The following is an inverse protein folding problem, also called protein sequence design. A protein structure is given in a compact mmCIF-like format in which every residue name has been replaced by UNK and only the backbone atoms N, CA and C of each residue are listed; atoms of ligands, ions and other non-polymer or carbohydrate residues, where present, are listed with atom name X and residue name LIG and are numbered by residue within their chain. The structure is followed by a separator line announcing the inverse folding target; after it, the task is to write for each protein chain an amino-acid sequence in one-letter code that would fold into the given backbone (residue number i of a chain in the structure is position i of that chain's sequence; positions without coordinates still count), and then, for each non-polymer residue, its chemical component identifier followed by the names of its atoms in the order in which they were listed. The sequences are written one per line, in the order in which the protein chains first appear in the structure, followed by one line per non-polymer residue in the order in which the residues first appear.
data_IF_312493490154
#
_entry.id   IF_312493490154
#
_cell.length_a   1.000
_cell.length_b   1.000
_cell.length_c   1.000
_cell.angle_alpha   90.00
_cell.angle_beta   90.00
_cell.angle_gamma   90.00
#
_symmetry.space_group_name_H-M   'P 1'
#
loop_
_entity.id
_entity.type
_entity.pdbx_description
1 polymer ?
#
# COMPACT_ATOMS: atom_id res chain seq x y z
N UNK A 1 -16.26 2.78 -1.79
CA UNK A 1 -14.73 1.85 -0.88
C UNK A 1 -13.80 1.76 -1.72
N UNK A 2 -12.90 2.22 -2.06
CA UNK A 2 -11.99 2.58 -2.75
C UNK A 2 -11.06 1.87 -1.96
N UNK A 3 -9.51 0.85 -2.99
CA UNK A 3 -8.79 0.02 -2.22
C UNK A 3 -7.45 0.26 -2.76
N UNK A 4 -6.46 0.09 -1.63
CA UNK A 4 -4.97 0.18 -2.20
C UNK A 4 -4.35 -1.12 -1.36
N UNK A 5 -2.98 -1.26 -1.91
CA UNK A 5 -2.05 -2.71 -1.50
C UNK A 5 -0.73 -1.85 -0.39
N UNK A 6 -0.67 -2.15 0.62
CA UNK A 6 0.64 -1.81 1.13
C UNK A 6 1.63 -3.39 0.82
N UNK A 7 2.47 -3.37 0.49
CA UNK A 7 3.62 -4.21 0.63
C UNK A 7 4.75 -3.74 1.73
N UNK A 8 5.47 -4.76 2.35
CA UNK A 8 6.19 -4.46 3.39
C UNK A 8 7.50 -5.66 3.33
N UNK A 9 8.75 -5.07 2.64
CA UNK A 9 9.57 -6.23 2.84
C UNK A 9 9.48 -6.52 4.88
N UNK A 10 9.54 -7.91 5.35
CA UNK A 10 9.71 -8.00 6.53
C UNK A 10 10.83 -8.65 6.68
N UNK A 11 11.81 -9.14 5.90
CA UNK A 11 12.88 -9.83 5.89
C UNK A 11 13.56 -10.74 4.57
N UNK A 12 15.34 -10.62 4.90
CA UNK A 12 15.71 -11.08 3.74
C UNK A 12 16.34 -12.32 4.08
N UNK A 13 16.12 -13.81 3.64
CA UNK A 13 16.85 -14.97 3.93
C UNK A 13 18.21 -15.37 2.99
N UNK A 14 18.98 -15.64 3.23
CA UNK A 14 20.12 -16.20 3.16
C UNK A 14 20.05 -17.92 3.08
N UNK A 15 20.35 -18.72 2.53
CA UNK A 15 20.17 -20.01 3.00
C UNK A 15 22.12 -20.37 1.87
N UNK A 16 23.23 -19.91 2.90
CA UNK A 16 24.67 -19.85 2.70
C UNK A 16 25.05 -21.27 1.94
N UNK A 17 24.33 -22.30 2.70
CA UNK A 17 24.71 -23.67 2.24
C UNK A 17 24.35 -24.16 0.87
N UNK A 18 22.68 -23.59 0.23
CA UNK A 18 22.60 -23.38 -0.94
C UNK A 18 23.24 -22.54 -1.96
N UNK A 19 23.82 -21.87 -1.13
CA UNK A 19 24.64 -20.62 -2.19
C UNK A 19 26.08 -21.57 -2.49
N UNK A 20 26.75 -22.27 -1.63
CA UNK A 20 27.58 -22.60 -1.74
C UNK A 20 28.08 -24.20 -2.64
N UNK A 21 26.82 -24.69 -2.78
CA UNK A 21 26.93 -26.08 -3.65
C UNK A 21 26.18 -25.88 -4.90
N UNK A 22 25.58 -24.83 -4.86
CA UNK A 22 24.83 -24.76 -6.63
C UNK A 22 25.01 -23.13 -7.16
N UNK A 23 25.38 -22.30 -6.12
CA UNK A 23 25.05 -21.21 -7.02
C UNK A 23 26.61 -20.65 -7.46
N UNK A 24 26.64 -20.14 -8.43
CA UNK A 24 28.19 -19.97 -9.31
C UNK A 24 29.14 -19.24 -8.70
N UNK A 25 28.66 -18.06 -7.94
CA UNK A 25 28.77 -17.15 -6.72
C UNK A 25 28.28 -17.63 -5.08
N UNK A 26 29.59 -18.91 -5.02
CA UNK A 26 29.36 -18.84 -3.95
C UNK A 26 29.19 -18.16 -2.59
N UNK A 27 29.13 -17.13 -2.61
CA UNK A 27 28.85 -16.15 -1.59
C UNK A 27 28.03 -14.83 -2.02
N UNK A 28 26.73 -15.17 -2.90
CA UNK A 28 25.95 -14.08 -3.67
C UNK A 28 25.49 -13.61 -2.26
N UNK A 29 25.07 -13.76 -1.38
CA UNK A 29 24.48 -13.53 -0.09
C UNK A 29 23.09 -13.11 -0.28
N UNK A 30 22.51 -12.05 0.25
CA UNK A 30 21.04 -11.50 0.77
C UNK A 30 20.76 -10.97 -1.20
N UNK A 31 19.61 -11.14 -1.40
CA UNK A 31 18.65 -9.73 -2.41
C UNK A 31 18.96 -8.64 -2.36
N UNK A 32 20.26 -8.09 -3.56
CA UNK A 32 19.99 -6.56 -3.70
C UNK A 32 18.81 -5.43 -4.07
N UNK A 33 17.79 -6.28 -4.53
CA UNK A 33 16.27 -5.18 -4.83
C UNK A 33 15.80 -4.62 -4.03
N UNK A 34 15.73 -5.34 -3.09
CA UNK A 34 15.26 -5.11 -1.48
C UNK A 34 16.15 -4.78 -0.34
N UNK A 35 15.23 -3.89 0.59
CA UNK A 35 15.80 -3.54 2.10
C UNK A 35 14.66 -4.19 2.65
N UNK A 36 15.05 -4.77 3.77
CA UNK A 36 14.13 -4.77 5.69
C UNK A 36 13.15 -3.15 5.38
N UNK A 37 12.40 -3.78 5.85
CA UNK A 37 11.31 -2.37 6.15
C UNK A 37 10.93 -1.21 4.99
N UNK A 38 11.54 -1.70 3.38
CA UNK A 38 10.89 -0.95 2.42
C UNK A 38 9.48 -1.09 2.49
N UNK A 39 8.89 0.20 2.08
CA UNK A 39 6.95 0.06 1.92
C UNK A 39 6.90 0.44 0.11
N UNK A 40 5.86 -0.41 -0.31
CA UNK A 40 5.45 0.03 -1.34
C UNK A 40 4.21 0.37 -1.10
N UNK A 41 3.18 1.06 -2.09
CA UNK A 41 2.02 1.49 -1.99
C UNK A 41 1.26 1.37 -3.48
N UNK A 42 0.70 0.46 -3.88
CA UNK A 42 0.02 0.27 -5.28
C UNK A 42 -1.95 0.98 -4.89
N UNK A 43 -1.79 2.35 -6.09
CA UNK A 43 -3.08 2.43 -6.50
C UNK A 43 -3.81 2.25 -7.43
N UNK A 44 -4.88 2.16 -7.53
CA UNK A 44 -5.56 2.22 -8.64
C UNK A 44 -6.80 2.71 -8.86
N UNK A 45 -6.62 3.86 -8.94
CA UNK A 45 -7.94 5.01 -8.36
C UNK A 45 -7.45 6.42 -9.41
N UNK A 46 -8.15 6.50 -10.47
CA UNK A 46 -8.69 7.68 -11.15
C UNK A 46 -8.03 7.49 -12.18
N UNK A 47 -6.81 8.49 -12.63
CA UNK A 47 -5.86 7.94 -13.59
C UNK A 47 -5.06 7.13 -13.24
N UNK A 48 -4.58 6.71 -12.15
CA UNK A 48 -3.42 6.05 -11.61
C UNK A 48 -3.98 4.30 -11.65
N UNK A 49 -2.52 4.01 -12.20
CA UNK A 49 -2.97 2.51 -12.60
C UNK A 49 -1.18 1.68 -12.48
N UNK A 50 -0.97 1.41 -11.04
CA UNK A 50 0.27 0.96 -10.84
C UNK A 50 0.59 -0.83 -11.18
N UNK A 51 -0.06 -1.58 -11.24
CA UNK A 51 -0.11 -3.04 -11.17
C UNK A 51 0.20 -2.76 -12.46
N UNK A 52 -0.26 -2.48 -13.71
CA UNK A 52 -0.36 -2.53 -15.26
C UNK A 52 1.40 -2.00 -15.51
N UNK A 53 2.12 -1.36 -14.31
CA UNK A 53 3.38 -0.59 -14.56
C UNK A 53 4.33 -1.60 -13.77
N UNK A 54 3.86 -3.04 -12.91
CA UNK A 54 4.30 -3.60 -12.17
C UNK A 54 5.47 -2.75 -10.91
N UNK A 55 4.33 -2.15 -10.50
CA UNK A 55 4.59 -1.43 -9.77
C UNK A 55 5.88 -0.42 -9.38
N UNK A 56 6.06 0.08 -10.72
CA UNK A 56 7.36 1.72 -10.27
C UNK A 56 6.48 2.48 -9.87
N UNK A 57 7.48 3.36 -9.34
CA UNK A 57 6.93 4.43 -8.15
C UNK A 57 5.86 4.08 -7.52
N UNK A 58 5.56 2.89 -6.94
CA UNK A 58 5.21 2.35 -5.46
C UNK A 58 6.20 2.75 -4.24
N UNK A 59 7.20 2.37 -4.69
CA UNK A 59 8.24 2.67 -3.21
C UNK A 59 8.13 3.96 -2.69
N UNK A 60 7.92 4.12 -1.13
CA UNK A 60 7.53 4.92 -0.35
C UNK A 60 8.14 5.10 0.48
N UNK A 61 9.09 4.15 0.92
CA UNK A 61 10.00 4.51 1.98
C UNK A 61 11.34 2.76 1.94
N UNK A 62 12.08 3.42 1.79
CA UNK A 62 13.74 2.73 1.71
C UNK A 62 14.37 2.56 2.69
N UNK A 63 15.48 2.28 3.39
CA UNK A 63 16.70 2.28 3.73
C UNK A 63 17.98 2.17 2.70
N UNK A 64 17.51 1.68 1.66
CA UNK A 64 18.25 1.99 0.35
C UNK A 64 18.76 2.81 -0.22
N UNK A 65 19.46 2.63 -1.44
CA UNK A 65 19.62 3.96 -2.06
C UNK A 65 18.82 3.80 -3.58
N UNK A 66 18.17 4.77 -3.37
CA UNK A 66 16.67 4.38 -4.55
C UNK A 66 16.87 4.54 -5.75
N UNK A 67 18.02 4.47 -6.65
CA UNK A 67 18.31 4.16 -7.94
C UNK A 67 18.49 2.52 -8.40
N UNK A 68 18.74 2.17 -7.52
CA UNK A 68 18.63 0.47 -7.43
C UNK A 68 17.33 -0.20 -6.93
N UNK A 69 16.33 0.50 -5.91
CA UNK A 69 15.70 -0.34 -5.26
C UNK A 69 14.34 -0.39 -6.05
N UNK A 70 14.00 -1.56 -6.25
CA UNK A 70 12.65 -2.37 -7.16
C UNK A 70 11.39 -1.14 -6.76
N UNK A 71 10.83 -1.40 -7.39
CA UNK A 71 9.70 -0.31 -7.73
C UNK A 71 9.74 1.14 -7.18
N UNK A 72 10.92 1.65 -7.74
CA UNK A 72 11.38 3.08 -8.01
C UNK A 72 11.40 3.84 -8.96
N UNK A 73 11.30 4.78 -9.12
CA UNK A 73 11.20 5.47 -10.86
C UNK A 73 11.79 5.20 -12.09
N UNK A 74 13.14 4.18 -11.32
CA UNK A 74 13.56 3.52 -12.41
C UNK A 74 13.63 1.63 -13.06
N UNK A 75 13.44 1.45 -11.60
CA UNK A 75 13.57 -0.46 -11.67
C UNK A 75 12.10 -0.92 -11.25
N UNK A 76 11.54 -1.09 -11.72
CA UNK A 76 9.75 -1.75 -11.33
C UNK A 76 10.64 -2.76 -10.42
N UNK A 77 9.44 -3.74 -10.29
CA UNK A 77 9.63 -4.98 -8.79
C UNK A 77 10.09 -6.32 -10.07
N UNK A 78 11.53 -6.89 -9.42
CA UNK A 78 11.88 -7.57 -9.87
C UNK A 78 11.20 -9.32 -10.53
N UNK A 79 11.54 -9.67 -11.31
CA UNK A 79 10.34 -10.71 -11.79
C UNK A 79 9.76 -12.01 -11.23
N UNK A 80 10.85 -12.25 -10.42
CA UNK A 80 10.54 -13.73 -9.33
C UNK A 80 9.90 -12.91 -8.30
N UNK A 81 9.75 -11.45 -7.64
CA UNK A 81 9.35 -11.10 -6.77
C UNK A 81 7.57 -10.90 -7.62
N UNK A 82 8.13 -10.49 -8.65
CA UNK A 82 6.30 -9.64 -9.54
C UNK A 82 5.49 -10.88 -9.61
N UNK A 83 6.01 -12.29 -10.37
CA UNK A 83 5.16 -13.31 -10.50
C UNK A 83 4.69 -13.66 -9.16
N UNK A 84 5.52 -14.10 -8.20
CA UNK A 84 5.06 -14.44 -6.49
C UNK A 84 3.84 -13.40 -6.07
N UNK A 85 3.53 -12.41 -5.92
CA UNK A 85 3.30 -10.98 -5.28
C UNK A 85 2.00 -10.74 -6.15
N UNK A 86 2.37 -10.38 -7.65
CA UNK A 86 1.00 -9.74 -8.42
C UNK A 86 -0.31 -10.49 -8.17
N UNK A 87 -0.07 -11.26 -8.30
CA UNK A 87 -1.68 -11.64 -7.74
C UNK A 87 -2.48 -11.60 -6.44
N UNK A 88 -1.97 -11.41 -5.67
CA UNK A 88 -2.45 -10.91 -4.13
C UNK A 88 -2.12 -9.36 -3.99
N UNK A 89 -1.20 -8.71 -4.76
CA UNK A 89 -1.59 -7.13 -5.39
C UNK A 89 -3.09 -6.87 -5.85
N UNK A 90 -3.07 -7.71 -6.95
CA UNK A 90 -4.57 -7.63 -7.80
C UNK A 90 -5.84 -7.71 -7.25
N UNK A 91 -5.76 -9.22 -6.71
CA UNK A 91 -7.01 -9.40 -5.19
C UNK A 91 -7.09 -8.11 -4.62
N UNK A 92 -6.18 -7.85 -3.76
CA UNK A 92 -6.37 -6.78 -2.59
C UNK A 92 -6.56 -5.68 -3.17
N UNK A 93 -6.20 -4.82 -5.08
CA UNK A 93 -6.40 -3.84 -5.41
C UNK A 93 -7.81 -3.62 -5.77
N UNK A 94 -8.85 -5.19 -6.32
CA UNK A 94 -10.37 -5.34 -6.59
C UNK A 94 -11.03 -5.26 -5.02
N UNK A 95 -10.58 -4.99 -4.20
CA UNK A 95 -11.92 -5.55 -2.96
C UNK A 95 -12.01 -6.65 -2.56
N UNK A 96 -10.98 -7.64 -2.85
CA UNK A 96 -11.13 -9.46 -2.40
C UNK A 96 -10.00 -9.62 -1.18
N UNK A 97 -10.42 -10.78 -0.72
CA UNK A 97 -9.94 -11.35 0.34
C UNK A 97 -8.59 -12.16 0.05
N UNK A 98 -7.64 -11.69 0.70
CA UNK A 98 -6.26 -11.93 0.05
C UNK A 98 -5.89 -13.57 0.35
N UNK A 99 -6.20 -13.70 2.11
CA UNK A 99 -6.31 -15.07 2.35
C UNK A 99 -7.01 -15.50 3.53
N UNK A 100 -8.62 -15.62 2.65
CA UNK A 100 -9.85 -15.94 3.30
C UNK A 100 -9.88 -17.16 4.40
N UNK A 101 -10.09 -16.96 5.50
CA UNK A 101 -9.74 -18.05 6.49
C UNK A 101 -8.05 -18.72 6.73
N UNK A 102 -7.65 -18.63 6.74
CA UNK A 102 -6.26 -18.47 6.46
C UNK A 102 -4.99 -17.44 7.91
N UNK A 103 -5.34 -16.51 7.62
CA UNK A 103 -4.65 -14.64 7.81
C UNK A 103 -6.10 -14.54 8.69
N UNK A 104 -5.62 -13.86 10.55
CA UNK A 104 -6.68 -13.36 10.73
C UNK A 104 -6.88 -12.62 10.51
N UNK A 105 -6.46 -11.90 10.00
CA UNK A 105 -7.28 -10.52 8.90
C UNK A 105 -7.05 -10.70 7.03
N UNK A 106 -8.20 -10.86 6.64
CA UNK A 106 -8.39 -11.84 5.16
C UNK A 106 -7.38 -10.74 4.24
N UNK A 107 -7.36 -9.60 4.51
CA UNK A 107 -6.59 -8.73 4.05
C UNK A 107 -5.24 -8.55 4.20
N UNK A 108 -4.69 -9.79 5.22
CA UNK A 108 -3.31 -9.96 5.15
C UNK A 108 -2.56 -10.90 4.36
N UNK A 109 -1.53 -10.78 3.80
CA UNK A 109 -0.77 -11.89 3.52
C UNK A 109 0.66 -12.30 4.06
N UNK A 110 1.79 -13.45 4.46
CA UNK A 110 2.90 -13.42 4.58
C UNK A 110 3.15 -13.88 3.13
N UNK A 111 4.02 -13.40 2.18
CA UNK A 111 4.38 -14.75 1.42
C UNK A 111 6.17 -14.20 1.05
N UNK A 112 7.10 -14.82 0.53
CA UNK A 112 7.87 -14.68 -0.64
C UNK A 112 8.43 -14.76 -1.99
N UNK A 113 9.08 -14.38 -2.49
CA UNK A 113 9.66 -14.53 -3.88
C UNK A 113 9.68 -15.79 -4.18
N UNK A 114 10.10 -16.32 -5.37
CA UNK A 114 10.72 -18.15 -5.45
C UNK A 114 12.28 -18.23 -5.25
N UNK A 115 13.15 -16.99 -5.28
CA UNK A 115 14.48 -17.14 -5.05
C UNK A 115 14.65 -18.23 -3.49
N UNK A 116 14.95 -19.41 -3.94
CA UNK A 116 15.30 -20.59 -2.67
C UNK A 116 16.50 -20.22 -2.13
N UNK A 117 16.95 -19.55 -2.81
CA UNK A 117 19.02 -19.53 -1.83
C UNK A 117 18.50 -17.82 -1.03
N UNK A 118 17.79 -17.43 -1.50
CA UNK A 118 18.09 -15.90 -0.79
C UNK A 118 16.84 -15.02 -0.72
N UNK A 119 15.22 -15.63 -0.58
CA UNK A 119 14.10 -15.44 -0.30
C UNK A 119 14.32 -13.70 0.14
N UNK A 120 13.09 -13.29 -0.05
CA UNK A 120 12.06 -12.18 0.61
C UNK A 120 11.42 -12.12 0.92
N UNK A 121 11.03 -11.69 2.17
CA UNK A 121 9.74 -11.92 2.83
C UNK A 121 8.51 -10.80 2.67
N UNK A 122 7.60 -10.97 2.63
CA UNK A 122 6.83 -9.74 2.28
C UNK A 122 5.78 -10.23 3.08
N UNK A 123 5.10 -9.09 3.61
CA UNK A 123 3.62 -8.80 4.41
C UNK A 123 3.00 -7.84 3.21
N UNK A 124 1.83 -8.40 2.60
CA UNK A 124 0.68 -7.45 1.36
C UNK A 124 -0.26 -7.31 1.98
N UNK A 125 -0.85 -6.14 2.26
CA UNK A 125 -1.55 -5.72 3.21
C UNK A 125 -2.78 -4.89 2.58
N UNK A 126 -4.28 -5.09 2.15
CA UNK A 126 -5.19 -3.91 1.27
C UNK A 126 -5.20 -3.26 2.79
N UNK A 127 -5.60 -1.91 1.79
CA UNK A 127 -5.83 -1.28 2.85
C UNK A 127 -7.49 -0.14 2.09
N UNK A 128 -8.14 -0.12 2.89
CA UNK A 128 -9.57 -0.02 2.58
C UNK A 128 -9.82 1.41 2.54
N UNK A 129 -10.64 2.45 1.92
CA UNK A 129 -10.66 4.41 2.35
C UNK A 129 -11.67 4.65 1.26
N UNK A 130 -12.17 5.45 1.41
CA UNK A 130 -12.85 6.64 1.22
C UNK A 130 -12.66 7.35 0.37
N UNK A 131 -12.72 7.73 -1.20
CA UNK A 131 -12.01 9.37 -1.90
C UNK A 131 -13.43 10.25 -1.53
N UNK A 132 -12.90 10.84 -1.15
CA UNK A 132 -14.24 12.65 -0.07
C UNK A 132 -13.78 13.57 -1.00
N UNK A 133 -14.59 14.39 -1.53
CA UNK A 133 -14.36 15.44 -2.74
C UNK A 133 -15.20 16.18 -1.88
N UNK A 134 -14.26 17.40 -1.27
CA UNK A 134 -14.75 18.46 -0.12
C UNK A 134 -14.36 19.81 -1.26
N UNK A 135 -15.76 20.17 -1.51
CA UNK A 135 -15.50 22.23 -1.90
C UNK A 135 -15.43 23.02 -0.51
N UNK A 136 -14.56 24.19 -1.01
CA UNK A 136 -14.74 25.16 0.11
C UNK A 136 -13.57 25.48 1.08
N UNK A 137 -12.08 24.30 1.29
CA UNK A 137 -11.35 24.17 1.57
C UNK A 137 -10.51 24.98 0.74
N UNK A 138 -10.00 26.05 1.35
CA UNK A 138 -9.42 27.34 1.17
C UNK A 138 -8.23 27.17 2.16
N UNK A 139 -7.86 26.51 3.14
CA UNK A 139 -6.75 26.52 3.70
C UNK A 139 -5.98 25.32 4.17
N UNK A 140 -5.15 25.24 4.93
CA UNK A 140 -4.08 24.41 5.89
C UNK A 140 -4.80 24.00 7.16
N UNK A 141 -5.08 24.90 7.88
CA UNK A 141 -6.17 24.67 8.96
C UNK A 141 -7.38 24.46 8.56
N UNK A 142 -8.12 24.57 7.51
CA UNK A 142 -9.73 23.68 7.27
C UNK A 142 -9.45 22.62 7.21
N UNK A 143 -7.95 22.16 6.15
CA UNK A 143 -7.63 20.73 6.25
C UNK A 143 -7.49 19.91 7.71
N UNK A 144 -7.19 20.31 8.29
CA UNK A 144 -6.40 20.37 9.88
C UNK A 144 -7.85 19.84 10.33
N UNK A 145 -8.68 21.10 11.08
CA UNK A 145 -10.04 20.86 10.92
C UNK A 145 -10.84 19.39 10.71
N UNK A 146 -10.67 19.55 9.56
CA UNK A 146 -11.92 18.71 8.99
C UNK A 146 -10.86 17.16 8.78
N UNK A 147 -9.89 16.82 8.99
CA UNK A 147 -8.88 15.89 9.53
C UNK A 147 -8.72 15.00 10.98
N UNK A 148 -8.66 16.10 11.96
CA UNK A 148 -9.29 15.88 13.64
C UNK A 148 -10.55 15.80 13.72
N UNK A 149 -11.71 15.89 13.42
CA UNK A 149 -13.00 15.69 12.72
C UNK A 149 -13.78 14.05 12.45
N UNK A 150 -12.58 14.16 11.73
CA UNK A 150 -12.82 12.66 10.42
C UNK A 150 -12.21 11.68 11.20
N UNK A 151 -11.13 11.95 11.79
CA UNK A 151 -10.32 10.59 12.55
C UNK A 151 -10.89 10.99 14.02
N UNK A 152 -11.70 11.71 14.36
CA UNK A 152 -12.60 11.16 15.24
C UNK A 152 -13.56 10.16 15.42
N UNK A 153 -13.93 9.73 14.04
CA UNK A 153 -15.24 8.81 14.16
C UNK A 153 -14.31 7.91 13.94
N UNK A 154 -15.07 6.43 14.84
CA UNK A 154 -14.69 4.96 15.49
C UNK A 154 -14.45 4.51 14.09
N UNK A 155 -13.33 3.52 14.08
CA UNK A 155 -12.55 2.95 12.78
C UNK A 155 -12.33 3.49 12.04
N UNK A 156 -12.48 5.49 11.27
CA UNK A 156 -11.52 6.09 10.83
C UNK A 156 -9.64 5.45 11.32
N UNK A 157 -8.79 5.76 10.27
CA UNK A 157 -7.52 5.14 11.26
C UNK A 157 -6.78 6.43 10.91
N UNK A 158 -7.31 7.10 9.15
CA UNK A 158 -5.88 8.24 9.18
C UNK A 158 -7.18 8.62 7.96
N UNK A 159 -6.65 10.05 7.79
CA UNK A 159 -7.12 11.22 6.97
C UNK A 159 -6.10 11.69 5.90
N UNK A 160 -5.67 11.46 5.12
CA UNK A 160 -4.56 12.29 3.82
C UNK A 160 -5.49 13.26 3.14
N UNK A 161 -4.61 13.93 2.83
CA UNK A 161 -5.48 15.24 1.57
C UNK A 161 -4.85 14.71 0.91
N UNK A 162 -5.36 14.63 -0.71
CA UNK A 162 -4.93 14.96 -1.94
C UNK A 162 -5.31 15.97 -2.78
N UNK A 163 -4.38 16.53 -3.75
CA UNK A 163 -4.99 18.14 -4.14
C UNK A 163 -6.52 17.70 -4.63
N UNK A 164 -7.07 16.80 -5.03
CA UNK A 164 -8.57 16.89 -5.58
C UNK A 164 -9.86 16.52 -4.25
N UNK A 165 -9.19 15.42 -3.56
CA UNK A 165 -10.21 14.85 -2.71
C UNK A 165 -9.12 14.08 -1.61
N UNK A 166 -10.06 14.03 0.10
CA UNK A 166 -8.91 13.38 1.24
C UNK A 166 -9.62 12.10 0.92
N UNK A 167 -8.33 11.32 1.35
CA UNK A 167 -8.19 9.85 1.72
C UNK A 167 -8.33 9.18 2.88
N UNK A 168 -10.23 8.80 3.21
CA UNK A 168 -10.27 8.63 4.41
C UNK A 168 -9.94 6.62 4.56
N UNK A 169 -9.20 6.79 5.43
CA UNK A 169 -8.52 4.57 5.43
C UNK A 169 -9.31 4.16 7.12
N UNK A 170 -10.29 3.29 6.61
CA UNK A 170 -11.13 2.87 7.13
C UNK A 170 -10.94 1.37 7.83
N UNK A 171 -10.85 0.96 9.06
CA UNK A 171 -10.97 -0.57 9.23
C UNK A 171 -12.45 -1.27 8.71
N UNK A 172 -13.19 -0.77 8.79
CA UNK A 172 -14.31 -1.21 8.73
C UNK A 172 -15.90 -0.26 7.39
N UNK A 173 -16.63 -0.91 7.16
CA UNK A 173 -17.19 0.74 6.09
C UNK A 173 -17.95 1.41 7.07
N UNK A 174 -18.04 2.73 6.24
CA UNK A 174 -18.55 3.64 7.37
C UNK A 174 -19.22 4.36 6.77
N UNK A 175 -20.78 4.75 7.50
CA UNK A 175 -21.60 5.59 6.07
C UNK A 175 -21.74 6.59 5.55
N UNK A 176 -21.23 7.12 4.49
CA UNK A 176 -21.55 8.21 3.78
C UNK A 176 -21.91 9.46 4.58
N UNK A 177 -23.09 9.18 4.47
CA UNK A 177 -24.08 10.46 5.37
C UNK A 177 -23.08 10.67 6.64
N UNK A 178 -22.29 9.75 7.74
CA UNK A 178 -22.17 10.43 8.36
C UNK A 178 -20.37 11.46 8.33
N UNK A 179 -19.90 10.24 7.05
CA UNK A 179 -18.88 11.24 6.67
C UNK A 179 -19.20 12.76 6.12
N UNK A 180 -20.08 13.01 5.61
CA UNK A 180 -20.71 14.28 5.04
C UNK A 180 -21.03 15.01 6.48
N UNK A 181 -22.08 14.25 7.29
CA UNK A 181 -22.19 15.48 8.12
C UNK A 181 -21.22 15.41 8.76
N UNK A 182 -19.91 14.97 9.47
CA UNK A 182 -18.84 15.50 9.96
C UNK A 182 -18.04 16.39 9.53
N UNK A 183 -17.77 16.57 7.73
CA UNK A 183 -17.29 17.34 7.07
C UNK A 183 -17.97 19.01 7.31
N UNK A 184 -19.16 18.63 7.01
CA UNK A 184 -19.96 20.38 6.37
C UNK A 184 -20.41 20.55 8.22
N UNK A 185 -20.10 19.80 9.10
CA UNK A 185 -20.13 20.23 10.47
C UNK A 185 -18.83 21.11 11.10
N UNK A 186 -18.02 20.95 9.91
CA UNK A 186 -16.77 21.67 10.25
C UNK A 186 -16.85 22.86 9.54
N UNK A 187 -18.14 23.19 9.26
CA UNK A 187 -17.88 24.92 8.37
C UNK A 187 -18.65 24.96 6.93
N UNK A 188 -18.44 26.44 6.66
CA UNK A 188 -18.75 26.07 5.15
C UNK A 188 -18.20 24.93 3.95
N UNK A 189 -18.07 24.19 4.40
CA UNK A 189 -17.62 23.05 3.21
C UNK A 189 -18.74 22.47 2.60
N UNK A 190 -18.84 21.42 1.75
CA UNK A 190 -19.96 20.43 1.00
C UNK A 190 -19.47 19.30 0.47
N UNK A 191 -19.32 18.46 0.73
CA UNK A 191 -19.18 17.15 0.11
C UNK A 191 -20.30 17.02 -1.02
N UNK A 192 -19.09 16.55 -2.05
CA UNK A 192 -19.87 16.55 -3.02
C UNK A 192 -19.86 15.45 -4.23
N UNK A 193 -18.67 14.38 -3.90
CA UNK A 193 -19.16 12.86 -3.73
C UNK A 193 -17.90 12.00 -2.96
N UNK A 194 -18.21 10.88 -2.63
CA UNK A 194 -17.59 9.86 -1.80
C UNK A 194 -17.39 8.66 -2.82
N UNK A 195 -16.41 8.16 -3.06
CA UNK A 195 -16.15 6.65 -3.77
C UNK A 195 -15.70 5.94 -2.79
#
# INVERSE_FOLDING_TARGET
MQYKVKVTVLDKKVYPELQEQYCADPAAGACPCYQVGDEFVFERYGEADDFWHMGLNTLKQTAGQEAFAAGGSAFPHCSEAWDAIARYIYTGLQGGAIMRGWMNDERVMITCCSDGTRPVIFKIQRLDYLACYIEGIGCDRCRDKIRSALTGISGVNEVVFRDAFAEIYVEQEIPDSLIQAVVESCGEYKVTKID
#
